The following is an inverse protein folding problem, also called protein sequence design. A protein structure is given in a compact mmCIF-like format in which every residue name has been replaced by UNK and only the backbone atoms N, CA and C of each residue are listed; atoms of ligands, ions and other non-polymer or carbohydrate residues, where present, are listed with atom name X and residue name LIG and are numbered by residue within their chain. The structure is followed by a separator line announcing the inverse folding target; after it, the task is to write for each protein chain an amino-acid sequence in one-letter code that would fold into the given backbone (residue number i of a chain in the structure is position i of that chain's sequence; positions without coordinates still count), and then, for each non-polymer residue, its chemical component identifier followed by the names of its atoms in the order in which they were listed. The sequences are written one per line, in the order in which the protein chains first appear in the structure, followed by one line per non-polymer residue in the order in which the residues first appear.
data_IF_852522044669
#
_entry.id   IF_852522044669
#
_cell.length_a   1.000
_cell.length_b   1.000
_cell.length_c   1.000
_cell.angle_alpha   90.00
_cell.angle_beta   90.00
_cell.angle_gamma   90.00
#
_symmetry.space_group_name_H-M   'P 1'
#
loop_
_entity.id
_entity.type
_entity.pdbx_description
1 polymer ?
#
# COMPACT_ATOMS: atom_id res chain seq x y z
N UNK A 1 -7.86 -16.23 -42.35
CA UNK A 1 -9.24 -16.09 -41.16
C UNK A 1 -9.05 -16.37 -40.02
N UNK A 2 -8.50 -17.12 -39.43
CA UNK A 2 -8.31 -17.76 -38.69
C UNK A 2 -7.62 -16.79 -37.66
N UNK A 3 -6.72 -16.42 -38.50
CA UNK A 3 -5.90 -14.74 -38.13
C UNK A 3 -6.44 -13.68 -37.43
N UNK A 4 -7.55 -13.22 -37.65
CA UNK A 4 -8.18 -12.22 -37.57
C UNK A 4 -9.20 -12.50 -35.96
N UNK A 5 -9.41 -13.53 -36.23
CA UNK A 5 -10.27 -13.71 -34.86
C UNK A 5 -9.38 -14.26 -33.50
N UNK A 6 -8.40 -14.66 -33.46
CA UNK A 6 -7.17 -14.86 -32.54
C UNK A 6 -6.47 -13.06 -31.88
N UNK A 7 -6.73 -12.18 -33.06
CA UNK A 7 -6.22 -10.82 -32.50
C UNK A 7 -7.14 -10.37 -31.85
N UNK A 8 -8.84 -10.33 -32.46
CA UNK A 8 -10.15 -9.93 -31.63
C UNK A 8 -9.72 -10.27 -29.94
N UNK A 9 -9.58 -12.08 -29.82
CA UNK A 9 -9.45 -12.32 -28.69
C UNK A 9 -8.71 -11.61 -27.58
N UNK A 10 -7.67 -11.72 -28.04
CA UNK A 10 -6.11 -10.69 -27.87
C UNK A 10 -6.29 -9.64 -26.67
N UNK A 11 -6.95 -8.49 -27.87
CA UNK A 11 -7.43 -7.64 -27.35
C UNK A 11 -8.62 -7.42 -26.37
N UNK A 12 -9.27 -8.28 -26.54
CA UNK A 12 -10.25 -8.42 -25.26
C UNK A 12 -9.95 -8.96 -24.22
N UNK A 13 -8.93 -9.76 -23.72
CA UNK A 13 -8.21 -9.84 -22.76
C UNK A 13 -7.42 -8.88 -22.49
N UNK A 14 -6.92 -8.29 -22.72
CA UNK A 14 -5.33 -7.59 -22.28
C UNK A 14 -6.48 -6.21 -21.94
N UNK A 15 -7.80 -5.95 -22.58
CA UNK A 15 -8.82 -4.94 -21.75
C UNK A 15 -9.11 -5.07 -20.57
N UNK A 16 -9.53 -6.46 -20.27
CA UNK A 16 -9.86 -6.71 -19.05
C UNK A 16 -8.98 -6.88 -17.93
N UNK A 17 -7.90 -7.10 -18.17
CA UNK A 17 -6.71 -7.03 -17.33
C UNK A 17 -6.76 -5.85 -17.09
N UNK A 18 -6.24 -4.75 -17.61
CA UNK A 18 -6.57 -3.53 -17.37
C UNK A 18 -7.28 -3.07 -16.49
N UNK A 19 -8.55 -3.48 -16.54
CA UNK A 19 -9.27 -2.71 -16.18
C UNK A 19 -9.45 -3.48 -14.23
N UNK A 20 -8.52 -4.60 -14.98
CA UNK A 20 -8.40 -5.25 -12.70
C UNK A 20 -7.26 -4.49 -11.94
N UNK A 21 -6.56 -3.97 -13.02
CA UNK A 21 -5.46 -3.24 -11.80
C UNK A 21 -5.91 -1.60 -11.45
N UNK A 22 -6.48 -1.13 -11.91
CA UNK A 22 -7.69 -0.36 -11.80
C UNK A 22 -8.39 -0.33 -10.29
N UNK A 23 -8.68 -1.43 -9.90
CA UNK A 23 -9.74 -1.87 -8.57
C UNK A 23 -8.82 -2.25 -7.39
N UNK A 24 -7.41 -2.64 -7.58
CA UNK A 24 -6.60 -2.93 -6.53
C UNK A 24 -6.00 -2.07 -5.87
N UNK A 25 -5.51 -0.98 -5.50
CA UNK A 25 -4.92 -0.07 -5.47
C UNK A 25 -4.85 0.35 -3.87
N UNK A 26 -6.84 0.26 -3.45
CA UNK A 26 -7.08 0.68 -2.72
C UNK A 26 -6.70 -0.06 -1.29
N UNK A 27 -7.35 -1.13 -1.38
CA UNK A 27 -6.94 -2.52 -0.46
C UNK A 27 -5.71 -2.49 0.54
N UNK A 28 -4.61 -2.15 0.20
CA UNK A 28 -3.40 -2.00 0.99
C UNK A 28 -3.57 -0.90 1.58
N UNK A 29 -4.16 0.05 2.12
CA UNK A 29 -4.54 1.34 2.44
C UNK A 29 -5.65 1.58 3.39
N UNK A 30 -5.22 1.70 4.92
CA UNK A 30 -6.29 2.15 5.58
C UNK A 30 -6.19 3.14 7.10
N UNK A 31 -6.81 3.73 6.74
CA UNK A 31 -6.69 5.50 7.65
C UNK A 31 -7.88 5.11 8.92
N UNK A 32 -7.06 5.23 9.99
CA UNK A 32 -8.10 5.26 11.24
C UNK A 32 -7.98 6.57 11.79
N UNK A 33 -9.31 7.10 12.35
CA UNK A 33 -9.35 8.38 12.63
C UNK A 33 -9.78 9.62 11.91
N UNK A 34 -9.40 11.26 11.91
CA UNK A 34 -9.45 12.16 11.29
C UNK A 34 -7.99 12.12 10.40
N UNK A 35 -8.83 12.21 8.65
CA UNK A 35 -8.15 11.88 7.60
C UNK A 35 -7.09 13.26 7.40
N UNK A 36 -6.26 13.24 8.17
CA UNK A 36 -5.17 14.70 8.07
C UNK A 36 -3.40 13.97 7.08
N UNK A 37 -3.91 12.64 6.76
CA UNK A 37 -2.77 12.42 6.19
C UNK A 37 -3.16 11.23 4.93
N UNK A 38 -1.90 11.41 3.81
CA UNK A 38 -3.18 10.46 2.69
C UNK A 38 -1.67 10.01 2.36
N UNK A 39 -2.08 8.66 1.92
CA UNK A 39 -0.70 7.83 1.08
C UNK A 39 -0.22 8.14 -0.18
N UNK A 40 0.46 9.17 -0.37
CA UNK A 40 0.32 9.30 -1.79
C UNK A 40 1.17 8.02 -3.46
N UNK A 41 1.86 7.62 -2.47
CA UNK A 41 2.19 6.40 -3.53
C UNK A 41 2.55 5.28 -2.58
N UNK A 42 2.42 4.17 -2.88
CA UNK A 42 3.49 2.86 -2.02
C UNK A 42 3.39 1.64 -2.98
N UNK A 43 4.10 1.10 -2.89
CA UNK A 43 4.58 -0.44 -3.61
C UNK A 43 5.15 -1.15 -3.06
N UNK A 44 5.58 -2.66 -3.45
CA UNK A 44 6.70 -3.84 -2.42
C UNK A 44 7.15 -3.73 -3.77
N UNK A 45 8.44 -4.71 -3.14
CA UNK A 45 9.61 -5.49 -3.53
C UNK A 45 9.98 -6.41 -3.17
N UNK A 46 9.57 -7.67 -3.98
CA UNK A 46 10.80 -8.91 -3.13
C UNK A 46 11.83 -8.71 -3.00
N UNK A 47 12.69 -9.02 -2.22
CA UNK A 47 14.02 -9.14 -1.82
C UNK A 47 14.43 -10.66 -1.70
N UNK A 48 14.82 -11.32 -1.94
CA UNK A 48 15.11 -12.71 -2.28
C UNK A 48 13.73 -13.69 -1.68
N UNK A 49 13.53 -13.57 -0.33
CA UNK A 49 12.41 -14.50 0.11
C UNK A 49 11.86 -13.83 1.18
N UNK A 50 11.98 -12.52 1.03
CA UNK A 50 11.35 -11.33 2.05
C UNK A 50 10.41 -10.10 0.92
N UNK A 51 9.77 -9.94 1.45
CA UNK A 51 8.91 -8.56 0.94
C UNK A 51 9.33 -7.20 1.31
N UNK A 52 9.89 -6.26 0.71
CA UNK A 52 9.90 -5.28 1.40
C UNK A 52 8.76 -4.35 0.91
N UNK A 53 8.43 -2.77 1.49
CA UNK A 53 7.26 -2.30 1.34
C UNK A 53 7.79 -0.57 1.28
N UNK A 54 7.05 -0.11 0.49
CA UNK A 54 7.89 1.77 0.21
C UNK A 54 6.89 2.27 0.11
N UNK A 55 6.38 3.31 1.25
CA UNK A 55 5.43 4.53 1.29
C UNK A 55 6.07 5.93 1.69
N UNK A 56 5.16 6.38 0.90
CA UNK A 56 4.85 7.66 1.15
C UNK A 56 3.80 8.40 1.30
N UNK A 57 3.91 9.34 2.73
CA UNK A 57 3.33 9.52 3.41
C UNK A 57 3.36 11.63 3.62
N UNK A 58 2.05 12.15 3.31
CA UNK A 58 2.11 13.24 3.08
C UNK A 58 0.79 13.32 3.93
N UNK A 59 1.19 15.06 4.96
CA UNK A 59 0.59 15.63 5.80
C UNK A 59 -0.51 16.56 5.63
N UNK A 60 -1.87 16.18 5.02
CA UNK A 60 -2.74 17.14 4.34
C UNK A 60 -3.67 18.27 5.46
N UNK A 61 -2.44 18.26 6.58
CA UNK A 61 -2.99 19.60 7.70
C UNK A 61 -2.13 20.77 6.83
N UNK A 62 -3.10 21.95 6.43
CA UNK A 62 -2.16 22.72 5.67
C UNK A 62 -1.62 24.01 6.67
N UNK A 63 -1.83 23.65 8.51
CA UNK A 63 -1.49 24.73 9.34
C UNK A 63 -0.48 24.18 10.39
N UNK A 64 -0.78 22.46 10.18
CA UNK A 64 0.39 22.57 11.73
C UNK A 64 0.73 20.98 11.17
N UNK A 65 2.02 21.04 11.79
CA UNK A 65 2.58 19.58 12.00
C UNK A 65 1.88 18.19 12.78
N UNK A 66 1.85 17.36 12.44
CA UNK A 66 1.07 16.41 13.06
C UNK A 66 1.51 15.12 12.78
N UNK A 67 1.90 14.10 14.36
CA UNK A 67 2.49 13.26 14.52
C UNK A 67 0.88 12.00 14.43
N UNK A 68 1.76 11.23 13.48
CA UNK A 68 0.90 9.65 13.35
C UNK A 68 1.48 8.33 13.74
N UNK A 69 1.06 7.30 13.60
CA UNK A 69 1.67 5.90 14.43
C UNK A 69 0.99 5.32 12.89
N UNK A 70 1.85 4.27 12.49
CA UNK A 70 1.83 3.32 11.27
C UNK A 70 2.02 2.26 11.99
N UNK A 71 1.23 1.32 11.27
CA UNK A 71 2.20 -0.52 11.17
C UNK A 71 1.61 -1.07 9.64
N UNK A 72 2.27 -2.16 9.59
CA UNK A 72 2.24 -2.89 8.44
C UNK A 72 1.56 -4.11 8.79
N UNK A 73 0.52 -4.82 8.16
CA UNK A 73 -0.16 -6.31 8.48
C UNK A 73 0.58 -7.02 6.94
N UNK A 74 1.30 -8.28 7.59
CA UNK A 74 1.92 -8.93 6.34
C UNK A 74 1.32 -9.73 6.02
N UNK A 75 0.23 -10.39 5.04
CA UNK A 75 -0.45 -11.43 4.97
C UNK A 75 0.02 -12.67 4.07
N UNK A 76 0.16 -13.82 3.81
CA UNK A 76 0.31 -14.88 3.36
C UNK A 76 -0.85 -15.13 1.53
N UNK A 77 -0.31 -15.84 1.24
CA UNK A 77 -1.25 -16.26 0.09
C UNK A 77 -2.10 -16.54 -0.05
N UNK A 78 -2.92 -17.20 1.34
CA UNK A 78 -4.61 -17.66 1.60
C UNK A 78 -5.08 -16.49 2.44
N UNK A 79 -4.40 -15.26 2.33
CA UNK A 79 -4.83 -13.74 2.58
C UNK A 79 -5.12 -13.74 4.25
N UNK A 80 -4.02 -14.57 4.94
CA UNK A 80 -4.25 -14.63 6.86
C UNK A 80 -3.26 -13.57 6.89
N UNK A 81 -3.05 -12.64 7.97
CA UNK A 81 -2.34 -11.91 8.36
C UNK A 81 -1.02 -13.18 9.49
N UNK A 82 0.25 -12.94 8.78
CA UNK A 82 0.85 -13.82 9.28
C UNK A 82 1.81 -12.72 10.31
N UNK A 83 1.81 -11.63 10.19
CA UNK A 83 3.04 -11.10 11.36
C UNK A 83 2.54 -9.79 11.04
N UNK A 84 2.87 -8.50 11.90
CA UNK A 84 2.68 -7.25 11.73
C UNK A 84 3.62 -6.52 12.40
N UNK A 85 4.33 -5.61 12.49
CA UNK A 85 5.03 -4.33 12.54
C UNK A 85 4.32 -3.77 14.11
N UNK A 86 4.98 -3.77 14.82
CA UNK A 86 4.71 -2.73 16.45
C UNK A 86 4.24 -1.65 15.53
N UNK A 87 3.43 -0.95 16.23
CA UNK A 87 3.48 0.87 15.75
C UNK A 87 4.85 1.53 16.27
N UNK A 88 4.38 2.55 14.74
CA UNK A 88 5.60 3.26 14.95
C UNK A 88 5.27 4.61 14.83
N UNK A 89 5.71 5.66 15.57
CA UNK A 89 5.53 6.85 15.02
C UNK A 89 6.01 7.38 14.54
N UNK A 90 5.46 8.41 13.98
CA UNK A 90 6.14 9.65 12.76
C UNK A 90 5.59 10.97 12.77
N UNK A 91 6.39 11.89 12.79
CA UNK A 91 6.21 13.12 12.77
C UNK A 91 6.32 13.63 11.52
N UNK A 92 5.31 14.48 10.68
CA UNK A 92 5.02 15.20 9.65
C UNK A 92 4.81 16.53 9.78
N UNK A 93 5.75 17.53 9.05
CA UNK A 93 5.31 18.75 8.85
C UNK A 93 4.39 19.40 7.90
N UNK A 94 3.64 19.81 8.19
CA UNK A 94 2.38 20.36 7.36
C UNK A 94 3.37 20.86 6.11
N UNK A 95 2.71 20.22 4.78
CA UNK A 95 2.66 20.04 3.46
C UNK A 95 3.77 19.35 3.13
N UNK A 96 4.56 18.96 4.04
CA UNK A 96 5.50 18.01 3.89
C UNK A 96 5.52 15.85 3.74
N UNK A 97 6.28 15.23 2.98
CA UNK A 97 6.07 14.35 2.64
C UNK A 97 7.07 13.26 3.37
N UNK A 98 6.90 12.16 3.65
CA UNK A 98 8.18 11.13 4.11
C UNK A 98 7.82 9.84 3.88
N UNK A 99 8.95 9.45 3.37
CA UNK A 99 9.08 7.92 2.93
C UNK A 99 9.27 7.09 3.74
N UNK A 100 8.19 6.24 4.44
CA UNK A 100 8.86 5.17 5.30
C UNK A 100 9.09 3.58 4.30
N UNK A 101 9.80 2.43 4.86
CA UNK A 101 10.43 1.65 4.37
C UNK A 101 10.28 0.39 5.33
N UNK A 102 9.64 -0.69 5.30
CA UNK A 102 9.49 -1.92 6.60
C UNK A 102 9.72 -3.14 5.35
N UNK A 103 10.55 -3.67 5.80
CA UNK A 103 10.50 -5.15 5.42
C UNK A 103 10.40 -6.64 6.00
N UNK A 104 9.61 -7.35 5.55
CA UNK A 104 9.54 -8.86 6.87
C UNK A 104 10.58 -9.36 7.03
N UNK A 105 10.66 -10.08 8.05
CA UNK A 105 12.00 -11.15 8.12
C UNK A 105 11.48 -12.90 8.51
N UNK A 106 10.16 -12.35 7.96
CA UNK A 106 9.39 -14.15 7.60
C UNK A 106 9.10 -14.67 5.96
N UNK A 107 9.32 -15.51 5.89
CA UNK A 107 9.32 -15.79 4.29
C UNK A 107 7.93 -16.04 3.80
N UNK A 108 7.33 -16.26 2.76
CA UNK A 108 6.11 -16.50 2.03
C UNK A 108 4.82 -15.28 1.93
N UNK A 109 5.57 -14.00 2.68
CA UNK A 109 4.77 -13.21 2.24
C UNK A 109 4.50 -12.67 1.27
N UNK A 110 3.26 -12.72 0.31
CA UNK A 110 2.52 -12.11 -0.57
C UNK A 110 1.57 -10.41 -0.94
N UNK A 111 1.24 -10.41 0.36
CA UNK A 111 0.33 -9.01 0.09
C UNK A 111 0.82 -8.15 1.59
N UNK A 112 0.72 -6.99 1.68
CA UNK A 112 0.67 -6.28 3.29
C UNK A 112 -0.38 -5.11 3.02
N UNK A 113 -0.53 -4.72 4.20
CA UNK A 113 -1.34 -3.06 4.41
C UNK A 113 -1.30 -2.38 5.30
N UNK A 114 -1.08 -0.97 4.50
CA UNK A 114 -0.67 -0.23 5.65
C UNK A 114 -1.57 0.91 6.17
N UNK A 115 -1.26 0.81 7.74
CA UNK A 115 -2.66 1.11 8.89
C UNK A 115 -1.88 1.92 9.63
N UNK A 116 -2.69 3.86 9.17
CA UNK A 116 -2.14 4.68 9.78
C UNK A 116 -3.19 5.24 10.73
N UNK A 117 -2.67 5.12 12.39
CA UNK A 117 -3.97 6.09 12.96
C UNK A 117 -3.43 7.27 13.46
N UNK A 118 -4.28 8.01 13.08
CA UNK A 118 -4.05 9.62 13.29
C UNK A 118 -4.69 10.19 14.92
N UNK A 119 -4.39 10.42 15.21
CA UNK A 119 -4.96 10.90 16.97
C UNK A 119 -5.60 11.99 16.64
N UNK A 120 -6.61 12.10 17.73
CA UNK A 120 -7.68 13.11 17.70
C UNK A 120 -6.89 14.44 17.99
N UNK A 121 -7.38 15.73 17.45
CA UNK A 121 -7.04 16.80 18.12
C UNK A 121 -7.85 17.25 19.72
#
# INVERSE_FOLDING_TARGET
MSHTKNIVISLGISTLLLAFFTGCTSKNINIIGEKRVEISKHKSVQEGNFMKIMAELENDDNDETEGFVYQIEWYDKNGFIKDTTPWKAITIHKNQKVQVTEMTNIPDIVDYKIIVSVPNK
#
